data_IF_491389857053
#
_entry.id   IF_491389857053
#
_cell.length_a   1.000
_cell.length_b   1.000
_cell.length_c   1.000
_cell.angle_alpha   90.00
_cell.angle_beta   90.00
_cell.angle_gamma   90.00
#
_symmetry.space_group_name_H-M   'P 1'
#
loop_
_entity.id
_entity.type
_entity.pdbx_description
1 polymer ?
#
# COMPACT_ATOMS: atom_id res chain seq x y z
N UNK A 1 -5.14 -15.89 -3.63
CA UNK A 1 -4.16 -16.68 -2.81
C UNK A 1 -3.10 -16.22 -1.55
N UNK A 2 -3.28 -15.41 -0.45
CA UNK A 2 -2.23 -15.16 0.25
C UNK A 2 -1.42 -15.89 1.39
N UNK A 3 -0.04 -15.83 1.27
CA UNK A 3 0.48 -16.90 2.39
C UNK A 3 1.13 -16.21 3.60
N UNK A 4 0.42 -16.86 4.68
CA UNK A 4 0.15 -16.13 6.13
C UNK A 4 1.94 -17.05 6.92
N UNK A 5 2.84 -15.56 6.60
CA UNK A 5 3.68 -15.96 7.81
C UNK A 5 4.36 -15.09 8.49
N UNK A 6 4.72 -15.45 9.82
CA UNK A 6 5.21 -14.30 10.81
C UNK A 6 6.53 -13.18 10.27
N UNK A 7 7.21 -13.35 9.01
CA UNK A 7 8.19 -12.47 8.46
C UNK A 7 7.33 -11.74 7.30
N UNK A 8 6.23 -12.06 7.32
CA UNK A 8 5.44 -11.19 6.01
C UNK A 8 4.65 -10.22 6.31
N UNK A 9 4.86 -8.89 6.19
CA UNK A 9 3.97 -8.04 6.40
C UNK A 9 3.23 -7.71 4.41
N UNK A 10 1.83 -7.19 5.09
CA UNK A 10 0.58 -7.14 3.92
C UNK A 10 0.11 -5.12 4.12
N UNK A 11 0.33 -4.59 3.05
CA UNK A 11 -0.16 -3.24 3.22
C UNK A 11 -1.21 -3.76 2.22
N UNK A 12 -2.69 -3.07 2.57
CA UNK A 12 -3.80 -2.90 2.18
C UNK A 12 -4.02 -1.63 1.82
N UNK A 13 -4.05 -0.74 0.65
CA UNK A 13 -5.02 0.47 0.36
C UNK A 13 -6.29 0.66 -0.55
N UNK A 14 -6.96 1.42 0.08
CA UNK A 14 -8.09 2.08 -1.03
C UNK A 14 -8.19 3.05 -1.05
N UNK A 15 -8.66 3.33 -2.57
CA UNK A 15 -8.67 4.70 -3.00
C UNK A 15 -9.87 4.70 -2.87
N UNK A 16 -10.41 5.95 -2.40
CA UNK A 16 -12.15 6.70 -1.91
C UNK A 16 -11.91 7.81 -3.10
N UNK A 17 -13.26 8.44 -3.92
CA UNK A 17 -13.59 9.54 -4.06
C UNK A 17 -14.81 9.96 -3.15
N UNK A 18 -14.91 10.92 -2.35
CA UNK A 18 -15.79 12.10 -2.00
C UNK A 18 -16.54 12.65 -3.23
N UNK A 19 -18.10 12.12 -2.90
CA UNK A 19 -19.24 12.54 -3.86
C UNK A 19 -20.36 13.10 -2.89
N UNK A 20 -21.08 14.08 -3.07
CA UNK A 20 -22.26 14.06 -2.70
C UNK A 20 -23.54 13.30 -1.80
N UNK A 21 -23.00 11.99 -2.68
CA UNK A 21 -24.06 10.67 -2.21
C UNK A 21 -23.10 9.82 -0.93
N UNK A 22 -21.84 10.28 -0.74
CA UNK A 22 -20.92 9.49 -0.13
C UNK A 22 -19.75 9.17 -0.84
N UNK A 23 -18.75 7.71 -0.41
CA UNK A 23 -17.47 7.35 -0.72
C UNK A 23 -17.67 6.45 -1.54
N UNK A 24 -17.11 6.47 -2.72
CA UNK A 24 -17.41 5.93 -3.85
C UNK A 24 -15.53 5.13 -4.36
N UNK A 25 -15.22 3.64 -4.42
CA UNK A 25 -14.31 3.37 -4.50
C UNK A 25 -14.11 3.94 -5.69
N UNK A 26 -12.57 4.47 -6.27
CA UNK A 26 -12.02 4.76 -7.62
C UNK A 26 -10.41 3.63 -7.83
N UNK A 27 -10.33 3.34 -9.24
CA UNK A 27 -8.86 2.85 -9.22
C UNK A 27 -7.42 3.93 -9.27
N UNK A 28 -7.00 3.11 -9.39
CA UNK A 28 -5.79 3.83 -9.10
C UNK A 28 -4.08 3.57 -9.66
N UNK A 29 -3.61 3.65 -10.04
CA UNK A 29 -1.94 3.25 -10.43
C UNK A 29 -1.54 3.75 -9.26
N UNK A 30 -0.90 2.90 -8.40
CA UNK A 30 -0.43 2.75 -7.10
C UNK A 30 1.03 2.57 -7.31
N UNK A 31 2.27 2.86 -7.06
CA UNK A 31 3.72 2.73 -6.70
C UNK A 31 4.19 3.03 -5.41
N UNK A 32 4.50 1.67 -4.38
CA UNK A 32 4.98 1.40 -3.10
C UNK A 32 6.30 1.50 -3.07
N UNK A 33 6.71 2.31 -2.36
CA UNK A 33 8.21 2.06 -1.63
C UNK A 33 8.65 1.63 -0.17
N UNK A 34 9.69 1.66 0.10
CA UNK A 34 9.92 1.79 1.46
C UNK A 34 11.22 1.87 1.77
N UNK A 35 12.08 2.87 2.33
CA UNK A 35 13.46 2.69 3.16
C UNK A 35 13.69 2.15 4.46
N UNK A 36 14.51 1.23 4.77
CA UNK A 36 14.76 1.05 6.10
C UNK A 36 15.94 1.31 6.64
N UNK A 37 16.00 2.21 8.32
CA UNK A 37 17.18 2.27 8.52
C UNK A 37 18.93 2.33 8.47
N UNK A 38 18.95 1.76 7.34
CA UNK A 38 20.28 1.43 6.68
C UNK A 38 20.09 2.06 5.38
N UNK A 39 19.11 2.66 5.11
CA UNK A 39 19.27 3.11 3.73
C UNK A 39 18.76 2.56 2.66
N UNK A 40 18.53 0.99 2.99
CA UNK A 40 17.71 0.24 2.12
C UNK A 40 16.92 0.60 1.32
N UNK A 41 16.65 1.16 0.37
CA UNK A 41 15.27 1.25 -0.75
C UNK A 41 14.23 -0.47 -1.45
N UNK A 42 12.86 -0.56 -1.07
CA UNK A 42 12.47 -1.63 -1.42
C UNK A 42 11.24 -1.76 -2.07
N UNK A 43 11.06 -2.08 -3.52
CA UNK A 43 10.22 -1.24 -4.78
C UNK A 43 8.82 -2.89 -3.92
N UNK A 44 7.68 -2.01 -3.73
CA UNK A 44 7.35 -3.43 -3.80
C UNK A 44 5.96 -3.62 -4.81
N UNK A 45 5.42 -4.89 -5.28
CA UNK A 45 4.38 -5.29 -6.29
C UNK A 45 3.24 -5.03 -5.42
N UNK A 46 2.04 -4.08 -5.87
CA UNK A 46 1.10 -4.28 -5.62
C UNK A 46 0.05 -5.03 -6.72
N UNK A 47 -1.13 -5.83 -6.01
CA UNK A 47 -2.31 -6.50 -7.16
C UNK A 47 -3.43 -6.02 -6.80
N UNK A 48 -4.18 -5.15 -7.97
CA UNK A 48 -5.25 -4.94 -7.88
C UNK A 48 -6.47 -6.04 -7.44
N UNK A 49 -7.27 -6.25 -6.28
CA UNK A 49 -8.29 -7.03 -6.01
C UNK A 49 -9.79 -5.73 -6.21
N UNK A 50 -10.61 -6.86 -7.15
CA UNK A 50 -12.08 -5.75 -7.59
C UNK A 50 -13.05 -6.45 -6.99
N UNK A 51 -13.98 -6.49 -6.26
CA UNK A 51 -14.88 -7.72 -5.51
C UNK A 51 -16.40 -6.95 -5.95
N UNK A 52 -16.10 -5.93 -7.18
CA UNK A 52 -17.52 -5.34 -7.84
C UNK A 52 -17.96 -3.64 -7.03
N UNK A 53 -18.02 -4.39 -5.55
CA UNK A 53 -18.79 -3.00 -5.05
C UNK A 53 -17.28 -2.40 -4.07
N UNK A 54 -16.42 -2.79 -4.32
CA UNK A 54 -14.63 -2.24 -3.44
C UNK A 54 -14.02 -2.61 -4.14
N UNK A 55 -12.43 -1.77 -4.17
CA UNK A 55 -11.42 -2.05 -4.75
C UNK A 55 -10.73 -2.10 -3.95
N UNK A 56 -9.32 -2.73 -3.70
CA UNK A 56 -8.34 -2.47 -3.42
C UNK A 56 -6.97 -3.13 -3.95
N UNK A 57 -5.94 -2.44 -3.13
CA UNK A 57 -4.69 -2.92 -3.74
C UNK A 57 -3.87 -3.68 -2.46
N UNK A 58 -3.47 -4.60 -2.90
CA UNK A 58 -2.57 -5.67 -1.92
C UNK A 58 -1.62 -6.02 -2.03
N UNK A 59 -0.33 -5.49 -1.21
CA UNK A 59 1.11 -5.70 -1.36
C UNK A 59 1.55 -6.40 -0.17
N UNK A 60 2.24 -7.52 -0.53
CA UNK A 60 2.91 -8.14 0.24
C UNK A 60 4.75 -7.94 0.42
N UNK A 61 5.30 -8.13 1.46
CA UNK A 61 6.60 -8.16 1.78
C UNK A 61 7.48 -8.35 2.65
N UNK A 62 8.44 -9.30 2.91
CA UNK A 62 9.13 -9.63 3.75
C UNK A 62 9.72 -8.74 4.69
N UNK A 63 9.58 -8.93 6.07
CA UNK A 63 9.77 -7.94 6.84
C UNK A 63 10.95 -9.20 8.12
N UNK A 64 12.24 -8.30 8.70
CA UNK A 64 12.75 -8.23 9.89
C UNK A 64 12.56 -8.19 11.23
N UNK A 65 12.27 -9.43 12.48
CA UNK A 65 11.75 -8.63 13.44
C UNK A 65 12.93 -7.23 13.89
N UNK A 66 12.06 -6.74 14.40
CA UNK A 66 11.85 -5.06 14.71
C UNK A 66 12.66 -4.06 13.84
N UNK A 67 12.53 -4.89 12.37
CA UNK A 67 12.58 -3.81 11.33
C UNK A 67 11.25 -2.69 11.00
N UNK A 68 12.43 -1.26 10.75
CA UNK A 68 11.18 -0.05 10.83
C UNK A 68 11.42 -0.06 9.12
N UNK A 69 10.65 0.36 8.55
CA UNK A 69 10.25 0.73 7.10
C UNK A 69 9.21 1.75 7.45
N UNK A 70 10.13 2.79 6.06
CA UNK A 70 9.46 4.51 5.96
C UNK A 70 9.04 4.09 4.68
N UNK A 71 7.50 3.71 4.19
CA UNK A 71 6.68 3.94 3.21
C UNK A 71 6.73 5.11 2.18
N UNK A 72 6.39 5.21 1.37
CA UNK A 72 6.11 6.27 0.05
C UNK A 72 4.99 5.47 -0.64
N UNK A 73 4.18 6.12 -0.42
CA UNK A 73 3.27 5.99 -1.96
C UNK A 73 2.90 7.25 -2.86
N UNK A 74 2.85 6.48 -3.96
CA UNK A 74 2.36 7.86 -5.07
C UNK A 74 1.71 6.93 -5.44
N UNK A 75 0.18 7.29 -5.57
CA UNK A 75 -0.87 7.21 -5.62
C UNK A 75 -1.86 8.17 -7.10
N UNK A 76 -1.99 7.30 -8.22
CA UNK A 76 -2.79 8.17 -9.24
C UNK A 76 -4.02 7.88 -9.46
N UNK A 77 -5.26 8.49 -8.37
CA UNK A 77 -6.57 7.91 -9.11
C UNK A 77 -7.05 8.35 -10.72
N UNK A 78 -7.40 6.87 -10.89
CA UNK A 78 -8.16 7.59 -12.46
C UNK A 78 -8.69 8.79 -12.59
N UNK A 79 -9.03 9.00 -13.73
CA UNK A 79 -9.75 10.23 -14.27
C UNK A 79 -8.68 11.86 -13.38
N UNK A 80 -7.73 11.55 -12.56
CA UNK A 80 -7.01 12.47 -12.42
C UNK A 80 -5.61 12.80 -12.82
N UNK A 81 -4.67 13.76 -12.90
CA UNK A 81 -3.62 13.98 -13.80
C UNK A 81 -2.89 14.25 -12.54
N UNK A 82 -2.80 14.67 -11.11
CA UNK A 82 -2.17 14.74 -10.06
C UNK A 82 -1.86 13.50 -9.15
N UNK A 83 -1.17 12.79 -9.46
CA UNK A 83 -0.75 12.20 -7.99
C UNK A 83 -0.65 12.83 -6.64
N UNK A 84 -0.72 12.12 -5.50
CA UNK A 84 -0.70 12.37 -3.99
C UNK A 84 0.17 11.41 -3.61
N UNK A 85 1.18 12.15 -2.53
CA UNK A 85 2.11 11.27 -1.79
C UNK A 85 1.74 10.48 -0.78
N UNK A 86 1.67 9.78 -0.39
CA UNK A 86 1.53 9.46 1.39
C UNK A 86 2.58 8.74 1.79
N UNK A 87 2.97 9.04 2.97
CA UNK A 87 4.44 8.66 3.72
C UNK A 87 4.07 8.21 5.15
N UNK A 88 4.17 7.24 5.81
CA UNK A 88 4.07 6.62 7.02
C UNK A 88 5.61 5.65 7.28
N UNK A 89 5.72 5.46 8.91
CA UNK A 89 6.45 4.52 8.99
C UNK A 89 5.50 3.61 10.00
N UNK A 90 6.53 2.70 10.11
CA UNK A 90 6.09 1.27 10.97
C UNK A 90 7.22 0.35 11.07
N UNK A 91 6.98 0.42 12.19
CA UNK A 91 8.25 -0.93 13.26
C UNK A 91 7.61 -2.32 13.04
N UNK A 92 8.22 -3.46 12.44
CA UNK A 92 7.48 -4.61 12.42
C UNK A 92 8.12 -5.37 13.33
N UNK A 93 6.92 -6.30 13.97
CA UNK A 93 7.59 -7.23 15.29
C UNK A 93 7.30 -8.86 14.69
N UNK A 94 8.12 -9.74 14.71
CA UNK A 94 7.74 -10.97 14.16
C UNK A 94 8.02 -12.00 15.00
N UNK A 95 8.30 -12.04 16.04
CA UNK A 95 8.58 -12.09 17.18
C UNK A 95 7.82 -12.20 18.40
#
# INVERSE_FOLDING_TARGET
NIVRSKNRGMITISVLKKTDAGEVPVRAKINVTASNLTGQFRTFKVREVDEGNSIYYLGEFHVAHEEMLNFTLQILPEGSTQPFTVTFRQKFYTQ
#
